data_IF_549451088663
#
_entry.id   IF_549451088663
#
_cell.length_a   1.000
_cell.length_b   1.000
_cell.length_c   1.000
_cell.angle_alpha   90.00
_cell.angle_beta   90.00
_cell.angle_gamma   90.00
#
_symmetry.space_group_name_H-M   'P 1'
#
loop_
_entity.id
_entity.type
_entity.pdbx_description
1 polymer ?
#
# COMPACT_ATOMS: atom_id res chain seq x y z
N UNK A 1 -20.71 10.81 9.32
CA UNK A 1 -20.02 9.66 9.47
C UNK A 1 -19.25 9.51 8.00
N UNK A 2 -17.72 9.41 8.00
CA UNK A 2 -16.70 8.93 7.29
C UNK A 2 -16.05 7.59 7.70
N UNK A 3 -15.88 7.03 6.82
CA UNK A 3 -15.44 5.50 6.89
C UNK A 3 -13.95 5.61 5.94
N UNK A 4 -12.49 5.22 6.50
CA UNK A 4 -11.78 4.88 6.37
C UNK A 4 -10.97 3.41 6.69
N UNK A 5 -10.53 2.54 5.69
CA UNK A 5 -9.98 1.67 5.87
C UNK A 5 -8.31 1.34 5.71
N UNK A 6 -8.12 2.18 4.51
CA UNK A 6 -6.39 2.66 4.47
C UNK A 6 -5.86 3.88 3.99
N UNK A 7 -4.54 4.33 4.38
CA UNK A 7 -3.76 5.28 4.50
C UNK A 7 -2.59 4.96 3.91
N UNK A 8 -1.53 6.20 3.64
CA UNK A 8 -0.05 5.47 3.27
C UNK A 8 0.64 5.67 5.05
N UNK A 9 0.05 5.43 5.76
CA UNK A 9 0.72 4.97 7.01
C UNK A 9 0.37 3.64 7.52
N UNK A 10 -0.59 2.98 7.24
CA UNK A 10 -0.82 1.48 7.55
C UNK A 10 -0.59 0.56 6.32
N UNK A 11 -0.56 -0.71 6.73
CA UNK A 11 -0.37 -1.64 6.01
C UNK A 11 -1.99 -1.67 4.90
N UNK A 12 -1.96 -2.14 3.43
CA UNK A 12 -2.69 -2.22 2.37
C UNK A 12 -3.98 -2.96 3.38
N UNK A 13 -5.25 -2.93 2.63
CA UNK A 13 -6.43 -3.84 3.36
C UNK A 13 -6.28 -4.76 3.02
N UNK A 14 -5.74 -5.41 1.74
CA UNK A 14 -5.60 -6.49 1.33
C UNK A 14 -4.89 -7.41 1.95
N UNK A 15 -3.34 -6.76 2.23
CA UNK A 15 -2.24 -7.43 2.95
C UNK A 15 -2.91 -7.56 4.75
N UNK A 16 -3.46 -6.65 4.92
CA UNK A 16 -4.25 -6.80 6.64
C UNK A 16 -5.19 -7.93 6.98
N UNK A 17 -6.21 -7.85 5.58
CA UNK A 17 -7.58 -9.13 5.67
C UNK A 17 -7.58 -9.69 4.48
N UNK A 18 -6.63 -10.13 3.89
CA UNK A 18 -6.50 -10.69 2.69
C UNK A 18 -6.81 -10.49 1.57
N UNK A 19 -6.49 -11.02 0.34
CA UNK A 19 -7.20 -10.75 -0.91
C UNK A 19 -8.22 -10.97 -1.19
N UNK A 20 -9.09 -11.81 -0.86
CA UNK A 20 -10.23 -12.54 -0.83
C UNK A 20 -11.19 -11.16 -0.17
N UNK A 21 -11.02 -10.30 1.09
CA UNK A 21 -11.44 -9.68 1.61
C UNK A 21 -11.67 -8.13 1.04
N UNK A 22 -10.75 -7.71 -0.04
CA UNK A 22 -11.08 -6.54 -0.86
C UNK A 22 -12.55 -6.40 -1.25
N UNK A 23 -13.32 -6.84 -2.03
CA UNK A 23 -14.59 -6.75 -2.42
C UNK A 23 -15.35 -6.93 -1.19
N UNK A 24 -15.73 -7.54 -0.25
CA UNK A 24 -16.34 -7.47 1.06
C UNK A 24 -16.01 -6.30 1.41
N UNK A 25 -14.67 -5.28 1.89
CA UNK A 25 -14.67 -4.43 2.36
C UNK A 25 -14.70 -3.12 1.84
N UNK A 26 -14.62 -3.25 0.43
CA UNK A 26 -15.30 -1.98 -0.72
C UNK A 26 -16.55 -2.12 -0.76
N UNK A 27 -17.22 -2.85 -0.64
CA UNK A 27 -18.71 -2.91 -0.60
C UNK A 27 -18.93 -2.32 0.58
N UNK A 28 -19.05 -2.97 1.60
CA UNK A 28 -19.21 -2.32 3.27
C UNK A 28 -19.10 -0.86 3.26
N UNK A 29 -17.96 -0.37 2.77
CA UNK A 29 -17.23 0.94 2.76
C UNK A 29 -18.43 1.82 1.98
N UNK A 30 -18.74 1.35 0.95
CA UNK A 30 -19.49 2.23 -0.30
C UNK A 30 -20.94 2.45 0.15
N UNK A 31 -21.54 1.31 1.13
CA UNK A 31 -22.84 0.71 1.31
C UNK A 31 -22.94 1.69 2.76
N UNK A 32 -22.39 1.66 3.35
CA UNK A 32 -22.37 2.54 5.17
C UNK A 32 -22.47 3.80 4.44
N UNK A 33 -23.94 4.37 5.44
CA UNK A 33 -23.92 6.08 5.46
C UNK A 33 -22.80 6.88 5.51
N UNK A 34 -23.02 8.03 4.98
CA UNK A 34 -21.83 8.69 4.88
C UNK A 34 -20.38 9.04 3.68
N UNK A 35 -19.42 9.17 3.83
CA UNK A 35 -18.33 9.24 2.95
C UNK A 35 -17.53 8.16 3.39
N UNK A 36 -17.09 7.55 2.19
CA UNK A 36 -16.53 6.39 2.05
C UNK A 36 -14.67 7.61 1.27
N UNK A 37 -13.91 6.61 2.05
CA UNK A 37 -12.52 7.06 1.85
C UNK A 37 -11.64 5.66 1.39
N UNK A 38 -11.12 6.14 -0.11
CA UNK A 38 -10.34 4.93 -0.79
C UNK A 38 -8.99 5.26 -0.86
N UNK A 39 -8.12 4.59 -0.31
CA UNK A 39 -6.99 4.93 -0.51
C UNK A 39 -6.14 4.52 -1.95
N UNK A 40 -5.30 5.07 -2.76
CA UNK A 40 -4.75 4.56 -4.02
C UNK A 40 -4.45 3.50 -3.41
N UNK A 41 -4.80 2.45 -4.57
CA UNK A 41 -4.63 1.01 -5.17
C UNK A 41 -5.38 0.34 -4.07
N UNK A 42 -6.77 0.51 -3.01
CA UNK A 42 -7.65 -0.24 -2.82
C UNK A 42 -8.51 -0.82 -3.80
N UNK A 43 -8.84 0.11 -4.80
CA UNK A 43 -9.79 0.06 -5.62
C UNK A 43 -9.40 -1.05 -6.75
N UNK A 44 -8.23 -1.53 -6.85
CA UNK A 44 -7.66 -2.84 -7.60
C UNK A 44 -7.18 -3.72 -6.32
N UNK A 45 -7.33 -3.43 -5.34
CA UNK A 45 -6.90 -4.80 -4.33
C UNK A 45 -5.37 -4.83 -4.10
N UNK A 46 -4.49 -3.77 -4.50
CA UNK A 46 -3.03 -3.89 -4.68
C UNK A 46 -2.49 -4.66 -2.57
N UNK A 47 -1.53 -5.01 -2.82
CA UNK A 47 -1.44 -5.59 -1.39
C UNK A 47 0.20 -4.87 -1.21
N UNK A 48 0.78 -5.08 0.32
CA UNK A 48 1.65 -4.31 0.60
C UNK A 48 2.77 -4.77 -0.52
N UNK A 49 3.88 -3.77 -0.38
CA UNK A 49 4.92 -4.41 -1.20
C UNK A 49 6.28 -4.66 -0.32
N UNK A 50 7.14 -5.85 -0.69
CA UNK A 50 8.01 -6.48 -0.38
C UNK A 50 9.21 -5.32 -0.70
N UNK A 51 10.10 -4.69 0.52
CA UNK A 51 10.87 -3.18 0.56
C UNK A 51 12.05 -4.09 1.77
N UNK A 52 13.19 -4.42 1.21
CA UNK A 52 14.57 -4.34 1.46
C UNK A 52 14.45 -3.65 2.63
N UNK A 53 15.72 -3.93 3.72
CA UNK A 53 16.56 -2.43 4.37
C UNK A 53 16.98 -1.43 3.55
N UNK A 54 17.71 -2.13 2.44
CA UNK A 54 19.22 -1.66 2.13
C UNK A 54 17.94 -0.42 1.05
N UNK A 55 16.99 -0.40 1.16
CA UNK A 55 15.51 -0.01 -0.21
C UNK A 55 14.32 0.97 0.70
N UNK A 56 15.01 0.31 1.94
CA UNK A 56 13.75 1.28 3.03
C UNK A 56 14.20 2.86 2.93
N UNK A 57 13.40 3.73 2.94
CA UNK A 57 13.27 5.49 3.06
C UNK A 57 12.50 5.91 3.88
N UNK A 58 11.70 4.89 4.63
CA UNK A 58 10.65 5.78 5.73
C UNK A 58 11.95 6.35 6.87
N UNK A 59 12.04 7.10 7.46
CA UNK A 59 12.48 7.54 8.70
C UNK A 59 12.22 6.89 9.66
N UNK A 60 11.40 6.78 9.91
CA UNK A 60 10.20 6.07 11.11
C UNK A 60 10.82 4.33 10.66
N UNK A 61 11.05 3.80 9.72
CA UNK A 61 11.85 2.62 9.48
C UNK A 61 13.42 2.71 9.84
N UNK A 62 13.86 3.43 9.16
CA UNK A 62 15.10 3.92 9.47
C UNK A 62 15.84 4.02 10.77
N UNK A 63 15.10 4.17 11.46
CA UNK A 63 15.29 4.76 13.22
C UNK A 63 15.24 3.64 13.98
N UNK A 64 14.47 2.30 13.62
CA UNK A 64 14.18 1.15 14.15
C UNK A 64 15.06 0.19 14.10
N UNK A 65 16.21 0.48 12.74
CA UNK A 65 17.47 -0.24 12.19
C UNK A 65 16.84 -1.64 11.88
N UNK A 66 17.55 -2.51 11.08
CA UNK A 66 17.64 -3.26 9.74
C UNK A 66 16.84 -4.76 10.94
N UNK A 67 17.13 -4.69 11.93
CA UNK A 67 16.15 -5.92 12.76
C UNK A 67 14.29 -5.55 13.17
N UNK A 68 14.08 -4.39 12.51
CA UNK A 68 13.00 -3.78 13.13
C UNK A 68 11.80 -3.15 12.43
N UNK A 69 12.54 -2.66 11.17
CA UNK A 69 12.44 -2.04 10.08
C UNK A 69 10.70 -2.20 9.33
N UNK A 70 10.45 -3.65 8.87
CA UNK A 70 9.36 -3.97 8.72
C UNK A 70 8.30 -3.81 9.25
N UNK A 71 8.24 -4.13 11.01
CA UNK A 71 7.31 -3.76 12.00
C UNK A 71 6.73 -2.31 11.58
N UNK A 72 7.81 -1.39 11.29
CA UNK A 72 7.79 -0.01 11.60
C UNK A 72 7.38 0.87 10.13
N UNK A 73 8.20 0.40 9.06
CA UNK A 73 8.31 0.89 7.93
C UNK A 73 7.20 1.41 7.56
N UNK A 74 6.56 2.12 7.07
CA UNK A 74 5.50 2.60 6.02
C UNK A 74 5.39 2.27 4.73
N UNK A 75 6.57 2.24 3.89
CA UNK A 75 6.85 1.98 3.04
C UNK A 75 6.30 1.20 2.01
N UNK A 76 5.93 -0.35 2.94
CA UNK A 76 5.16 -1.33 1.99
C UNK A 76 4.06 -0.51 1.86
N UNK A 77 3.46 0.17 2.40
CA UNK A 77 1.77 0.29 1.64
C UNK A 77 2.02 2.18 0.79
N UNK A 78 3.73 2.11 0.38
CA UNK A 78 3.50 3.33 -0.93
C UNK A 78 4.25 2.77 -2.03
N UNK A 79 4.42 1.58 -1.97
CA UNK A 79 5.19 1.42 -3.53
C UNK A 79 4.40 2.17 -4.64
N UNK A 80 4.79 1.72 -5.90
CA UNK A 80 4.11 2.97 -6.65
C UNK A 80 2.82 1.81 -7.34
N UNK A 81 1.74 2.97 -7.99
CA UNK A 81 1.03 2.69 -8.51
C UNK A 81 0.63 1.72 -9.37
N UNK A 82 0.15 0.34 -9.45
CA UNK A 82 -0.42 -0.34 -10.58
C UNK A 82 -1.13 -0.29 -11.70
N UNK A 83 -0.53 0.65 -12.85
CA UNK A 83 -1.81 0.73 -14.24
C UNK A 83 -1.35 -0.10 -15.20
N UNK A 84 -0.65 -0.89 -15.40
CA UNK A 84 -0.33 -2.05 -16.11
C UNK A 84 0.51 -2.71 -15.99
N UNK A 85 0.99 -3.70 -17.03
CA UNK A 85 1.89 -5.06 -17.26
C UNK A 85 3.21 -4.30 -17.77
N UNK A 86 2.96 -3.25 -18.11
CA UNK A 86 4.38 -2.83 -18.58
C UNK A 86 5.73 -2.61 -17.51
N UNK A 87 6.86 -1.79 -17.61
CA UNK A 87 7.22 -1.76 -16.99
C UNK A 87 7.44 -1.02 -16.12
N UNK A 88 7.99 -0.82 -14.40
CA UNK A 88 6.99 -0.86 -13.23
C UNK A 88 5.78 0.06 -13.53
N UNK A 89 5.00 -1.05 -13.77
CA UNK A 89 3.66 -1.50 -13.71
C UNK A 89 3.03 -0.38 -14.62
N UNK A 90 3.55 0.61 -15.22
CA UNK A 90 3.49 1.98 -16.22
C UNK A 90 3.09 3.18 -15.16
N UNK A 91 3.85 3.05 -13.88
CA UNK A 91 4.51 4.14 -13.25
C UNK A 91 5.22 5.04 -13.75
N UNK A 92 5.83 4.07 -14.12
CA UNK A 92 7.70 5.03 -14.99
C UNK A 92 8.22 4.12 -15.77
N UNK A 93 8.42 4.92 -16.95
CA UNK A 93 9.50 4.52 -17.73
C UNK A 93 11.12 4.34 -17.77
N UNK A 94 11.34 4.96 -16.27
CA UNK A 94 12.98 4.94 -15.85
C UNK A 94 13.23 3.77 -15.34
N UNK A 95 14.68 3.34 -15.28
CA UNK A 95 14.55 1.83 -14.90
C UNK A 95 14.64 1.68 -13.44
N UNK A 96 14.61 2.59 -12.56
CA UNK A 96 13.91 3.03 -10.86
C UNK A 96 13.31 3.40 -10.83
N UNK A 97 12.38 3.11 -9.83
CA UNK A 97 11.54 4.22 -8.93
C UNK A 97 11.93 4.50 -7.75
N UNK A 98 11.30 5.65 -6.94
CA UNK A 98 11.74 6.01 -5.51
C UNK A 98 11.65 4.88 -4.45
N UNK A 99 10.72 3.87 -4.93
CA UNK A 99 10.47 2.73 -3.77
C UNK A 99 10.22 1.28 -5.50
N UNK A 100 10.54 0.21 -4.32
CA UNK A 100 10.35 -0.54 -5.63
C UNK A 100 8.44 -1.30 -5.99
N UNK A 101 8.18 -1.66 -7.27
CA UNK A 101 7.16 -1.81 -7.80
C UNK A 101 6.68 -3.50 -7.36
N UNK A 102 5.67 -3.78 -6.82
CA UNK A 102 5.42 -4.79 -6.62
C UNK A 102 4.98 -5.90 -7.73
#
# INVERSE_FOLDING_TARGET
>A
ANWVLGNHDNMRVASRFGQEMVDPMNMLMMMLPGTAIVYNGEEIGMTDGTIRWDQTVDPYGKKNGEAKYEVHSRDPCRTPFQWNDSQNAGFSTSQRTWLPVN
#
